data_IF_623643034039
#
_entry.id   IF_623643034039
#
_cell.length_a   1.000
_cell.length_b   1.000
_cell.length_c   1.000
_cell.angle_alpha   90.00
_cell.angle_beta   90.00
_cell.angle_gamma   90.00
#
_symmetry.space_group_name_H-M   'P 1'
#
loop_
_entity.id
_entity.type
_entity.pdbx_description
1 polymer ?
#
# COMPACT_ATOMS: atom_id res chain seq x y z
N UNK A 1 32.75 1.28 2.38
CA UNK A 1 31.96 0.91 1.04
C UNK A 1 32.50 -0.56 1.62
N UNK A 2 32.31 -1.98 1.77
CA UNK A 2 32.67 -2.97 1.91
C UNK A 2 32.31 -3.22 0.17
N UNK A 3 33.48 -3.99 0.41
CA UNK A 3 34.13 -4.44 -1.34
C UNK A 3 33.32 -5.83 -1.49
N UNK A 4 32.61 -6.45 -2.46
CA UNK A 4 32.23 -7.74 -3.02
C UNK A 4 32.85 -8.61 -3.52
N UNK A 5 34.13 -8.35 -3.81
CA UNK A 5 35.30 -9.05 -4.55
C UNK A 5 34.97 -10.27 -4.10
N UNK A 6 34.66 -11.06 -3.36
CA UNK A 6 34.92 -12.47 -3.29
C UNK A 6 33.42 -13.54 -3.21
N UNK A 7 32.19 -12.60 -3.87
CA UNK A 7 30.61 -13.36 -3.91
C UNK A 7 30.63 -12.96 -5.40
N UNK A 8 30.89 -14.65 -5.64
CA UNK A 8 30.11 -14.80 -7.37
C UNK A 8 28.51 -15.20 -6.93
N UNK A 9 27.91 -14.56 -6.99
CA UNK A 9 26.32 -14.59 -7.20
C UNK A 9 26.15 -15.55 -7.82
N UNK A 10 26.50 -15.91 -9.27
CA UNK A 10 25.96 -16.62 -10.58
C UNK A 10 26.68 -18.25 -9.68
N UNK A 11 27.45 -18.70 -9.00
CA UNK A 11 28.10 -19.50 -9.10
C UNK A 11 27.26 -20.02 -7.75
N UNK A 12 26.72 -18.61 -6.75
CA UNK A 12 25.86 -19.27 -5.35
C UNK A 12 24.98 -19.87 -6.15
N UNK A 13 24.24 -19.11 -6.85
CA UNK A 13 22.59 -19.26 -7.82
C UNK A 13 22.97 -20.74 -8.08
N UNK A 14 23.99 -20.98 -8.71
CA UNK A 14 24.20 -22.74 -9.37
C UNK A 14 24.42 -23.61 -8.38
N UNK A 15 24.42 -23.55 -7.43
CA UNK A 15 24.66 -24.64 -6.30
C UNK A 15 23.47 -24.76 -5.51
N UNK A 16 22.81 -23.48 -5.03
CA UNK A 16 21.29 -24.12 -4.81
C UNK A 16 20.51 -24.89 -5.28
N UNK A 17 20.23 -25.82 -4.21
CA UNK A 17 19.18 -27.18 -4.41
C UNK A 17 20.32 -28.51 -4.70
N UNK A 18 21.58 -28.03 -4.52
CA UNK A 18 23.00 -29.53 -4.82
C UNK A 18 23.33 -30.18 -3.36
N UNK A 19 23.14 -28.92 -2.80
CA UNK A 19 23.43 -29.49 -1.01
C UNK A 19 22.47 -30.74 -0.23
N UNK A 20 23.28 -31.91 0.27
CA UNK A 20 22.59 -32.48 0.82
C UNK A 20 21.72 -32.41 2.04
N UNK A 21 21.65 -30.74 2.49
CA UNK A 21 20.62 -30.53 3.62
C UNK A 21 19.49 -29.47 2.35
N UNK A 22 19.49 -29.37 1.35
CA UNK A 22 18.39 -28.57 0.74
C UNK A 22 17.25 -29.49 0.18
N UNK A 23 15.66 -29.01 0.90
CA UNK A 23 14.75 -29.75 0.35
C UNK A 23 14.54 -30.15 -1.07
N UNK A 24 14.45 -31.12 -1.83
CA UNK A 24 14.54 -31.36 -3.40
C UNK A 24 13.18 -30.56 -3.09
N UNK A 25 12.66 -30.65 -4.89
CA UNK A 25 10.88 -30.17 -5.24
C UNK A 25 10.67 -32.04 -4.54
N UNK A 26 9.83 -31.78 -3.75
CA UNK A 26 9.02 -32.43 -3.58
C UNK A 26 9.07 -32.93 -1.82
N UNK A 27 9.81 -32.36 -0.97
CA UNK A 27 10.45 -32.83 -0.03
C UNK A 27 8.51 -32.67 1.11
N UNK A 28 8.31 -33.79 1.63
CA UNK A 28 6.81 -33.74 2.80
C UNK A 28 6.98 -33.32 3.80
N UNK A 29 6.02 -32.59 4.41
CA UNK A 29 6.13 -31.81 5.86
C UNK A 29 6.62 -32.45 6.83
N UNK A 30 7.27 -31.53 7.97
CA UNK A 30 6.95 -32.32 9.27
C UNK A 30 5.84 -32.03 9.58
N UNK A 31 5.50 -32.83 10.65
CA UNK A 31 3.70 -32.71 11.51
C UNK A 31 4.04 -31.62 12.51
N UNK A 32 2.85 -31.09 12.40
CA UNK A 32 2.42 -29.82 12.96
C UNK A 32 2.80 -30.10 14.63
N UNK A 33 3.23 -28.66 14.95
CA UNK A 33 3.27 -28.56 16.61
C UNK A 33 3.91 -27.27 17.37
N UNK A 34 5.39 -26.76 16.86
CA UNK A 34 6.21 -25.75 17.03
C UNK A 34 6.40 -24.82 16.08
N UNK A 35 5.85 -23.44 16.11
CA UNK A 35 6.57 -22.45 15.52
C UNK A 35 7.74 -22.12 16.55
N UNK A 36 8.70 -21.41 15.67
CA UNK A 36 10.01 -20.84 16.24
C UNK A 36 9.52 -19.75 16.81
N UNK A 37 9.95 -19.32 18.02
CA UNK A 37 9.82 -17.51 18.34
C UNK A 37 10.84 -16.97 18.05
N UNK A 38 10.79 -15.41 17.03
CA UNK A 38 11.76 -14.36 16.89
C UNK A 38 12.56 -14.65 15.54
N UNK A 39 11.98 -14.67 14.61
CA UNK A 39 12.58 -14.61 13.47
C UNK A 39 13.65 -12.76 13.39
N UNK A 40 14.62 -12.58 13.53
CA UNK A 40 15.39 -11.58 13.69
C UNK A 40 15.31 -10.83 11.94
N UNK A 41 14.84 -9.70 11.82
CA UNK A 41 14.80 -8.52 11.05
C UNK A 41 16.17 -8.45 9.93
N UNK A 42 16.21 -9.65 9.09
CA UNK A 42 17.39 -9.54 7.91
C UNK A 42 17.53 -10.86 7.51
N UNK A 43 17.36 -12.36 8.38
CA UNK A 43 17.49 -13.70 7.64
C UNK A 43 16.21 -13.88 7.11
N UNK A 44 16.31 -14.36 5.52
CA UNK A 44 15.89 -15.24 4.94
C UNK A 44 15.41 -16.40 5.29
N UNK A 45 14.34 -16.87 6.06
CA UNK A 45 13.86 -17.86 6.60
C UNK A 45 13.24 -18.90 5.41
N UNK A 46 13.15 -20.09 5.17
CA UNK A 46 13.17 -21.19 4.12
C UNK A 46 11.68 -21.50 4.54
N UNK A 47 11.02 -21.26 5.69
CA UNK A 47 9.34 -21.31 5.48
C UNK A 47 8.79 -20.23 5.87
N UNK A 48 8.10 -20.28 4.85
CA UNK A 48 7.51 -18.82 4.91
C UNK A 48 6.29 -18.68 6.09
N UNK A 49 5.75 -17.24 6.27
CA UNK A 49 5.15 -17.11 7.54
C UNK A 49 3.79 -18.51 7.99
N UNK A 50 3.13 -18.52 6.93
CA UNK A 50 2.31 -19.44 6.81
C UNK A 50 2.63 -21.11 7.06
N UNK A 51 3.83 -21.31 6.49
CA UNK A 51 4.38 -22.92 7.16
C UNK A 51 4.93 -23.53 5.60
N UNK A 52 5.01 -22.73 4.68
CA UNK A 52 5.44 -23.40 3.43
C UNK A 52 7.07 -23.42 3.04
N UNK A 53 7.20 -24.40 2.54
CA UNK A 53 8.83 -24.67 2.69
C UNK A 53 9.62 -24.12 1.58
N UNK A 54 8.22 -23.85 0.28
CA UNK A 54 8.87 -23.50 -1.14
C UNK A 54 9.68 -22.03 -0.87
N UNK A 55 10.88 -21.91 -1.68
CA UNK A 55 11.17 -20.62 -1.67
C UNK A 55 10.17 -20.13 -2.74
N UNK A 56 9.57 -18.70 -2.11
CA UNK A 56 8.81 -17.93 -3.24
C UNK A 56 9.33 -16.28 -3.70
N UNK A 57 10.04 -16.40 -4.83
CA UNK A 57 10.49 -15.23 -4.71
C UNK A 57 8.71 -14.09 -5.34
N UNK A 58 8.62 -13.18 -4.45
CA UNK A 58 7.27 -12.05 -4.45
C UNK A 58 8.31 -11.10 -4.80
N UNK A 59 7.58 -10.56 -6.23
CA UNK A 59 7.82 -8.97 -6.94
C UNK A 59 6.71 -8.13 -7.03
N UNK A 60 6.65 -7.12 -6.06
CA UNK A 60 5.58 -5.84 -6.37
C UNK A 60 6.08 -4.53 -6.96
N UNK A 61 5.38 -4.03 -7.50
CA UNK A 61 5.94 -2.83 -7.84
C UNK A 61 5.20 -1.95 -6.36
N UNK A 62 6.63 -0.95 -5.86
CA UNK A 62 6.06 -0.27 -5.36
C UNK A 62 6.02 1.29 -5.49
N UNK A 63 4.43 1.73 -5.90
CA UNK A 63 4.00 2.82 -6.07
C UNK A 63 3.03 3.93 -5.94
N UNK A 64 2.91 4.79 -6.12
CA UNK A 64 1.70 5.54 -5.19
C UNK A 64 0.40 5.05 -5.97
N UNK A 65 -0.51 4.63 -4.54
CA UNK A 65 -1.55 4.22 -5.09
C UNK A 65 -2.77 4.86 -5.61
N UNK A 66 -2.43 6.51 -5.32
CA UNK A 66 -3.75 7.60 -6.06
C UNK A 66 -5.14 7.48 -5.58
N UNK A 67 -4.97 7.13 -4.31
CA UNK A 67 -6.53 6.86 -2.99
C UNK A 67 -7.58 7.72 -3.43
N UNK A 68 -8.80 6.97 -3.76
CA UNK A 68 -9.83 7.60 -3.79
C UNK A 68 -10.26 9.51 -2.16
N UNK A 69 -10.03 8.52 -1.04
CA UNK A 69 -9.53 9.19 -0.13
C UNK A 69 -8.44 9.45 -0.09
N UNK A 70 -7.51 10.76 -0.27
CA UNK A 70 -5.95 10.90 0.15
C UNK A 70 -5.74 11.40 0.94
N UNK A 71 -4.97 11.13 1.61
CA UNK A 71 -4.44 11.30 3.60
C UNK A 71 -3.29 12.12 3.03
N UNK A 72 -2.69 11.88 2.11
CA UNK A 72 -1.53 13.10 1.70
C UNK A 72 -2.26 14.57 1.34
N UNK A 73 -3.25 14.70 0.43
CA UNK A 73 -4.04 15.88 -0.13
C UNK A 73 -4.62 16.21 1.32
N UNK A 74 -5.32 15.89 2.15
CA UNK A 74 -5.95 16.37 3.45
C UNK A 74 -5.33 16.68 4.34
N UNK A 75 -4.15 16.36 4.62
CA UNK A 75 -3.08 16.71 5.58
C UNK A 75 -2.03 18.48 4.63
N UNK A 76 -2.19 18.61 3.76
CA UNK A 76 -1.46 19.41 2.75
C UNK A 76 -1.63 20.76 3.42
N UNK A 77 -1.08 21.27 4.24
CA UNK A 77 -1.33 22.79 4.39
C UNK A 77 -1.05 23.77 3.37
N UNK A 78 -0.65 23.79 1.93
CA UNK A 78 -0.63 24.45 1.24
C UNK A 78 -1.10 24.49 0.41
N UNK A 79 -1.98 23.21 -0.13
CA UNK A 79 -2.70 22.71 -1.21
C UNK A 79 -1.96 22.56 -2.23
N UNK A 80 -0.49 21.70 -2.00
CA UNK A 80 0.46 21.44 -2.93
C UNK A 80 0.03 20.30 -3.94
N UNK A 81 -0.73 19.60 -2.99
CA UNK A 81 -1.19 17.59 -3.42
C UNK A 81 -2.35 18.12 -3.63
N UNK A 82 -2.74 18.05 -4.83
CA UNK A 82 -3.85 18.00 -5.83
C UNK A 82 -4.76 16.82 -6.36
N UNK A 83 -5.97 16.72 -6.80
CA UNK A 83 -6.67 15.55 -7.80
C UNK A 83 -6.60 16.48 -9.08
N UNK A 84 -6.54 15.25 -9.78
CA UNK A 84 -6.08 15.75 -11.24
C UNK A 84 -7.78 15.67 -12.19
N UNK A 85 -7.38 15.78 -13.63
CA UNK A 85 -8.73 15.54 -14.24
C UNK A 85 -9.30 14.19 -13.92
N UNK A 86 -8.01 13.47 -14.22
CA UNK A 86 -7.66 11.79 -14.52
C UNK A 86 -7.96 11.28 -13.18
N UNK A 87 -8.57 11.77 -11.99
CA UNK A 87 -8.65 11.34 -10.72
C UNK A 87 -7.53 10.79 -10.00
N UNK A 88 -5.98 11.09 -10.57
CA UNK A 88 -4.77 10.97 -10.03
C UNK A 88 -4.64 12.37 -8.75
N UNK A 89 -3.72 11.57 -8.01
CA UNK A 89 -3.16 13.03 -7.02
C UNK A 89 -1.41 13.11 -7.45
N UNK A 90 -1.24 14.37 -7.39
CA UNK A 90 0.16 14.76 -7.72
C UNK A 90 0.39 15.81 -6.96
N UNK A 91 1.72 16.39 -7.05
CA UNK A 91 2.40 17.16 -6.34
C UNK A 91 2.69 18.22 -7.06
N UNK A 92 2.70 19.85 -7.17
CA UNK A 92 2.83 20.82 -7.31
C UNK A 92 3.71 21.52 -6.94
N UNK A 93 5.09 21.11 -7.51
CA UNK A 93 6.57 21.55 -6.90
C UNK A 93 6.42 22.62 -6.56
N UNK A 94 5.83 23.84 -7.59
CA UNK A 94 6.20 25.18 -7.26
C UNK A 94 5.58 25.85 -6.10
N UNK A 95 4.19 24.65 -5.61
CA UNK A 95 3.54 25.53 -4.49
C UNK A 95 3.81 24.92 -3.22
N UNK A 96 4.96 23.79 -3.46
CA UNK A 96 5.60 22.83 -2.29
C UNK A 96 6.60 23.70 -1.40
N UNK A 97 5.90 23.84 -0.14
CA UNK A 97 7.08 24.34 1.06
C UNK A 97 8.01 23.22 1.77
N UNK A 98 7.81 22.03 1.38
CA UNK A 98 8.47 20.71 2.16
C UNK A 98 8.26 21.03 3.66
N UNK A 99 7.28 21.36 4.13
CA UNK A 99 6.97 20.86 5.94
C UNK A 99 6.91 19.50 5.74
N UNK A 100 6.25 18.70 4.59
CA UNK A 100 6.36 16.81 4.98
C UNK A 100 5.37 16.58 5.91
N UNK A 101 4.37 17.28 5.85
CA UNK A 101 3.10 16.62 6.66
C UNK A 101 2.56 15.25 6.54
N UNK A 102 2.18 15.11 4.76
CA UNK A 102 2.16 14.27 3.73
C UNK A 102 2.71 13.22 3.96
N UNK A 103 4.30 13.11 4.00
CA UNK A 103 4.87 11.75 3.94
C UNK A 103 4.47 10.92 5.08
N UNK A 104 4.37 10.86 6.75
CA UNK A 104 3.72 10.32 7.90
C UNK A 104 2.42 9.80 7.39
N UNK A 105 1.73 10.75 6.53
CA UNK A 105 0.16 10.95 6.57
C UNK A 105 -0.12 9.89 5.42
N UNK A 106 0.79 9.30 4.70
CA UNK A 106 0.40 8.07 3.65
C UNK A 106 0.34 6.97 4.02
N UNK A 107 -0.56 6.19 4.42
CA UNK A 107 -0.96 4.49 4.79
C UNK A 107 0.17 3.87 4.40
N UNK A 108 0.72 4.35 2.80
CA UNK A 108 1.61 3.20 1.90
C UNK A 108 3.27 3.82 2.37
N UNK A 109 3.24 4.88 2.67
CA UNK A 109 4.67 5.18 2.94
C UNK A 109 5.42 5.54 1.40
N UNK A 110 4.10 5.76 0.29
CA UNK A 110 5.21 5.83 -0.90
C UNK A 110 5.84 7.63 -1.22
N UNK A 111 5.40 8.59 -0.50
CA UNK A 111 6.24 9.78 -0.43
C UNK A 111 7.01 9.52 -0.12
N UNK A 112 7.98 10.51 -0.54
CA UNK A 112 9.48 10.96 -0.48
C UNK A 112 9.63 12.27 -0.08
N UNK A 113 11.04 13.12 0.73
CA UNK A 113 11.27 14.26 0.60
C UNK A 113 12.51 14.14 0.29
N UNK A 114 12.67 15.06 -0.35
CA UNK A 114 14.13 15.73 -1.52
C UNK A 114 15.02 16.79 -0.46
N UNK A 115 16.27 15.84 -0.32
CA UNK A 115 17.12 16.12 0.64
C UNK A 115 17.77 17.61 0.08
N UNK A 116 17.68 18.00 -1.13
CA UNK A 116 18.28 19.40 -1.75
C UNK A 116 17.26 20.96 -1.62
N UNK A 117 16.14 20.59 -1.67
CA UNK A 117 14.76 21.28 -1.64
C UNK A 117 14.06 21.33 -0.26
N UNK A 118 14.11 20.14 -0.25
CA UNK A 118 12.79 19.72 1.04
C UNK A 118 11.87 19.59 0.21
N UNK A 119 11.41 19.57 -0.73
CA UNK A 119 10.14 19.22 -1.43
C UNK A 119 9.83 17.91 -1.32
N UNK A 120 8.43 17.48 -1.79
CA UNK A 120 8.36 15.97 -1.77
C UNK A 120 7.91 15.75 -3.12
N UNK A 121 8.11 14.43 -3.67
CA UNK A 121 8.25 13.66 -4.71
C UNK A 121 7.21 12.40 -4.46
N UNK A 122 6.51 11.84 -5.80
CA UNK A 122 6.43 10.81 -5.44
C UNK A 122 5.33 10.18 -6.94
N UNK A 123 5.15 8.88 -6.86
CA UNK A 123 4.56 8.85 -8.69
C UNK A 123 3.52 9.56 -9.21
N UNK A 124 3.28 10.14 -9.94
CA UNK A 124 2.40 11.01 -10.52
C UNK A 124 1.19 10.49 -11.38
N UNK A 125 1.42 9.09 -11.81
CA UNK A 125 0.60 8.70 -12.25
C UNK A 125 0.98 8.73 -13.85
N UNK A 126 2.07 9.50 -14.46
CA UNK A 126 2.45 9.96 -15.75
C UNK A 126 1.43 10.86 -16.20
N UNK A 127 1.14 11.63 -14.84
CA UNK A 127 0.10 12.96 -15.44
C UNK A 127 0.39 13.84 -16.75
N UNK A 128 2.09 13.93 -17.03
CA UNK A 128 2.59 14.73 -18.81
C UNK A 128 1.96 14.28 -19.89
N UNK A 129 1.94 12.36 -19.33
CA UNK A 129 1.69 11.48 -20.68
C UNK A 129 0.07 10.95 -20.91
N UNK A 130 -0.42 11.31 -19.66
CA UNK A 130 -2.18 11.18 -19.62
C UNK A 130 -2.91 12.35 -20.25
N UNK A 131 -2.04 13.86 -20.49
CA UNK A 131 -2.76 14.68 -20.87
C UNK A 131 -2.63 15.02 -22.48
N UNK A 132 -1.80 14.24 -22.95
CA UNK A 132 -1.72 13.88 -24.38
C UNK A 132 -2.64 12.51 -24.65
N UNK A 133 -2.92 12.01 -24.33
CA UNK A 133 -3.25 10.70 -24.57
C UNK A 133 -2.70 9.26 -24.48
N UNK A 134 -1.87 9.35 -24.13
CA UNK A 134 -0.15 8.30 -23.73
C UNK A 134 -0.83 8.02 -22.47
N UNK A 135 -0.48 6.42 -22.30
CA UNK A 135 -0.52 5.28 -21.10
C UNK A 135 0.57 5.84 -20.47
N UNK A 136 0.98 5.17 -19.26
CA UNK A 136 1.95 5.37 -17.86
C UNK A 136 3.12 5.05 -18.64
N UNK A 137 4.25 5.64 -18.44
CA UNK A 137 5.57 4.79 -18.86
C UNK A 137 6.22 3.59 -18.36
N UNK A 138 5.70 2.99 -16.76
CA UNK A 138 5.75 1.92 -16.51
C UNK A 138 4.71 0.84 -16.96
N UNK A 139 3.55 1.44 -16.96
CA UNK A 139 2.81 0.28 -17.80
C UNK A 139 3.10 -0.06 -19.15
N UNK A 140 3.42 1.30 -20.07
CA UNK A 140 4.09 0.92 -21.39
C UNK A 140 5.41 0.00 -21.46
N UNK A 141 6.14 -0.10 -20.57
CA UNK A 141 7.73 -0.60 -20.78
C UNK A 141 7.26 -1.71 -20.25
N UNK A 142 7.04 -2.61 -19.63
CA UNK A 142 5.97 -3.93 -19.05
C UNK A 142 6.11 -5.08 -20.01
N UNK A 143 7.53 -5.77 -19.83
CA UNK A 143 7.46 -7.01 -21.02
C UNK A 143 6.45 -8.24 -20.61
N UNK A 144 5.99 -8.09 -19.53
CA UNK A 144 4.91 -9.30 -19.20
C UNK A 144 3.52 -8.76 -18.70
N UNK A 145 3.14 -7.86 -19.07
CA UNK A 145 2.01 -7.05 -18.93
C UNK A 145 1.54 -7.58 -17.94
N UNK A 146 1.99 -7.18 -16.56
CA UNK A 146 2.60 -7.32 -15.20
C UNK A 146 1.67 -5.81 -14.64
N UNK A 147 1.73 -4.88 -15.19
CA UNK A 147 1.45 -3.31 -14.93
C UNK A 147 0.75 -3.00 -16.19
N UNK A 148 -0.72 -3.06 -16.05
CA UNK A 148 -1.68 -2.83 -17.01
C UNK A 148 -2.73 -1.11 -16.55
N UNK A 149 -3.05 -0.60 -17.65
CA UNK A 149 -3.36 1.07 -17.79
C UNK A 149 -4.72 0.69 -18.37
N UNK A 150 -5.96 1.36 -17.99
CA UNK A 150 -6.86 1.38 -18.62
C UNK A 150 -8.26 2.13 -17.68
N UNK A 151 -9.36 2.11 -17.97
CA UNK A 151 -10.76 2.10 -17.47
C UNK A 151 -10.57 1.30 -16.15
N UNK A 152 -11.16 1.89 -15.04
CA UNK A 152 -10.87 0.87 -13.41
C UNK A 152 -11.74 0.00 -13.60
N UNK A 153 -12.75 -0.26 -13.90
CA UNK A 153 -13.98 -1.15 -13.90
C UNK A 153 -13.47 -2.16 -14.77
N UNK A 154 -13.09 -2.18 -16.54
CA UNK A 154 -12.39 -3.45 -17.15
C UNK A 154 -10.86 -4.13 -16.59
N UNK A 155 -10.55 -3.01 -15.33
CA UNK A 155 -9.38 -3.83 -14.84
C UNK A 155 -9.45 -4.34 -13.65
N UNK A 156 -10.51 -4.01 -12.99
CA UNK A 156 -11.24 -4.86 -12.23
C UNK A 156 -11.83 -6.26 -12.54
N UNK A 157 -12.84 -6.18 -13.04
CA UNK A 157 -12.89 -7.47 -13.97
C UNK A 157 -11.80 -8.47 -14.45
N UNK A 158 -11.07 -7.97 -14.90
CA UNK A 158 -9.83 -8.51 -15.80
C UNK A 158 -9.08 -9.55 -14.57
N UNK A 159 -8.91 -8.62 -13.60
CA UNK A 159 -8.24 -8.98 -12.13
C UNK A 159 -8.95 -9.97 -11.57
N UNK A 160 -10.38 -9.92 -11.26
CA UNK A 160 -11.17 -10.76 -10.85
C UNK A 160 -11.30 -11.86 -11.38
N UNK A 161 -11.22 -12.27 -12.68
CA UNK A 161 -11.02 -13.36 -13.72
C UNK A 161 -9.66 -13.83 -13.46
N UNK A 162 -8.49 -12.82 -13.26
CA UNK A 162 -7.15 -13.68 -13.15
C UNK A 162 -6.90 -13.88 -11.76
N UNK A 163 -7.74 -13.47 -10.88
CA UNK A 163 -8.08 -14.09 -9.28
C UNK A 163 -8.31 -15.79 -9.51
N UNK A 164 -9.38 -15.51 -10.09
CA UNK A 164 -10.23 -17.11 -10.28
C UNK A 164 -9.55 -17.63 -10.74
N UNK A 165 -8.53 -18.09 -12.02
CA UNK A 165 -7.90 -18.34 -12.66
C UNK A 165 -6.79 -19.50 -11.35
N UNK A 166 -6.30 -18.46 -10.64
CA UNK A 166 -5.04 -18.55 -9.86
C UNK A 166 -5.72 -19.52 -8.71
N UNK A 167 -7.01 -19.38 -8.74
CA UNK A 167 -7.69 -20.07 -7.30
C UNK A 167 -7.95 -21.35 -7.73
N UNK A 168 -8.08 -21.34 -8.97
CA UNK A 168 -8.83 -22.37 -9.83
C UNK A 168 -7.05 -23.57 -9.90
N UNK A 169 -6.11 -22.99 -10.58
CA UNK A 169 -4.74 -23.56 -10.25
C UNK A 169 -3.72 -23.80 -8.71
N UNK A 170 -5.19 -23.72 -8.14
CA UNK A 170 -4.34 -24.17 -6.33
C UNK A 170 -3.84 -22.92 -5.60
N UNK A 171 -3.56 -21.72 -5.97
CA UNK A 171 -3.30 -20.66 -5.32
C UNK A 171 -3.89 -19.91 -4.70
N UNK A 172 -4.18 -20.39 -3.81
CA UNK A 172 -5.71 -20.41 -3.08
C UNK A 172 -5.57 -18.69 -1.83
N UNK A 173 -4.21 -18.32 -1.96
CA UNK A 173 -3.81 -16.98 -1.18
C UNK A 173 -4.03 -15.65 -2.09
N UNK A 174 -3.94 -15.75 -3.03
CA UNK A 174 -3.96 -14.80 -4.40
C UNK A 174 -5.36 -14.32 -4.22
N UNK A 175 -5.51 -12.52 -4.31
CA UNK A 175 -6.42 -11.47 -3.69
C UNK A 175 -6.10 -10.43 -4.60
N UNK A 176 -7.07 -9.79 -4.59
CA UNK A 176 -7.22 -8.30 -4.82
C UNK A 176 -6.80 -7.19 -3.57
N UNK A 177 -6.32 -6.26 -3.99
CA UNK A 177 -5.55 -5.34 -3.21
C UNK A 177 -5.66 -3.64 -3.58
N UNK A 178 -6.41 -3.09 -2.48
CA UNK A 178 -7.12 -1.70 -2.99
C UNK A 178 -7.65 -1.40 -4.07
N UNK A 179 -8.59 -2.35 -4.59
CA UNK A 179 -9.41 -1.95 -5.71
C UNK A 179 -10.93 -1.91 -5.17
N UNK A 180 -11.16 -1.95 -3.70
CA UNK A 180 -12.81 -2.00 -3.25
C UNK A 180 -13.12 -0.48 -3.11
N UNK A 181 -13.87 0.30 -3.22
CA UNK A 181 -14.32 1.69 -3.24
C UNK A 181 -14.77 1.71 -1.24
N UNK A 182 -14.82 0.58 -0.78
CA UNK A 182 -15.48 0.18 0.78
C UNK A 182 -13.67 0.37 1.72
N UNK A 183 -12.81 0.20 1.05
CA UNK A 183 -12.40 0.13 2.01
C UNK A 183 -11.83 1.95 2.87
N UNK A 184 -10.73 1.57 3.73
CA UNK A 184 -10.53 2.61 4.14
C UNK A 184 -10.01 4.01 3.53
N UNK A 185 -9.50 3.45 2.22
CA UNK A 185 -8.99 5.10 1.63
C UNK A 185 -10.05 5.13 0.01
N UNK A 186 -11.27 4.39 0.22
CA UNK A 186 -12.06 4.47 -0.96
C UNK A 186 -11.67 4.09 -1.89
N UNK A 187 -11.02 3.10 -2.46
CA UNK A 187 -10.20 2.66 -3.26
C UNK A 187 -8.98 2.77 -3.95
N UNK A 188 -8.37 2.61 -4.38
CA UNK A 188 -6.90 3.05 -5.16
C UNK A 188 -7.05 3.17 -6.63
N UNK A 189 -6.52 4.02 -7.29
CA UNK A 189 -6.17 4.78 -9.10
C UNK A 189 -5.45 3.32 -9.28
N UNK A 190 -4.68 2.73 -8.24
CA UNK A 190 -3.33 1.13 -8.83
C UNK A 190 -3.58 0.30 -7.67
N UNK A 191 -4.57 -0.59 -8.06
CA UNK A 191 -4.32 -1.59 -6.85
C UNK A 191 -3.89 -3.15 -7.67
N UNK A 192 -3.62 -3.56 -6.67
CA UNK A 192 -3.10 -5.42 -7.07
C UNK A 192 -3.22 -6.36 -6.82
N UNK A 193 -3.04 -7.31 -8.09
CA UNK A 193 -3.38 -8.84 -7.26
C UNK A 193 -2.10 -9.28 -6.78
N UNK A 194 -2.13 -10.24 -5.83
CA UNK A 194 -1.45 -10.25 -4.43
C UNK A 194 -1.32 -11.94 -4.19
N UNK A 195 -0.32 -12.50 -4.20
CA UNK A 195 -0.19 -14.17 -4.40
C UNK A 195 -0.16 -14.48 -2.82
N UNK A 196 -0.30 -13.34 -1.82
CA UNK A 196 0.16 -13.86 -0.29
C UNK A 196 -0.53 -12.54 0.35
N UNK A 197 -0.40 -12.80 1.78
CA UNK A 197 -0.78 -11.25 2.35
C UNK A 197 -0.16 -10.02 1.98
N UNK A 198 -1.02 -9.30 2.45
CA UNK A 198 -0.53 -7.59 2.06
C UNK A 198 0.88 -7.20 2.63
N UNK A 199 0.99 -7.52 4.01
CA UNK A 199 2.01 -7.64 4.96
C UNK A 199 3.60 -8.24 3.83
N UNK A 200 3.26 -9.55 3.68
CA UNK A 200 4.82 -10.04 3.04
C UNK A 200 4.87 -9.21 1.78
N UNK A 201 4.28 -8.45 0.92
CA UNK A 201 5.11 -6.93 0.57
C UNK A 201 5.12 -5.92 1.09
N UNK A 202 4.72 -6.03 2.46
CA UNK A 202 5.20 -4.50 3.90
C UNK A 202 4.21 -4.06 2.89
N UNK A 203 2.77 -4.19 2.41
CA UNK A 203 1.78 -3.42 2.25
C UNK A 203 1.04 -2.98 3.44
N UNK A 204 0.09 -2.46 4.13
CA UNK A 204 -0.41 -2.19 5.51
C UNK A 204 -1.94 -2.77 5.00
N UNK A 205 -2.57 -3.78 5.73
CA UNK A 205 -3.37 -4.88 5.93
C UNK A 205 -4.98 -3.84 5.38
N UNK A 206 -4.86 -3.48 6.20
CA UNK A 206 -6.03 -2.28 5.91
C UNK A 206 -5.70 -0.54 6.19
N UNK A 207 -5.38 0.04 4.50
CA UNK A 207 -5.23 1.34 4.96
C UNK A 207 -6.21 2.61 5.20
N UNK A 208 -5.80 3.03 6.40
CA UNK A 208 -7.11 4.10 6.37
C UNK A 208 -6.51 5.78 6.27
N UNK A 209 -7.41 6.35 5.72
CA UNK A 209 -6.76 7.79 5.71
C UNK A 209 -6.87 8.30 7.35
N UNK A 210 -6.20 9.25 7.53
CA UNK A 210 -5.73 9.61 8.61
C UNK A 210 -7.34 10.88 8.92
N UNK A 211 -8.25 11.13 7.88
CA UNK A 211 -9.40 11.67 7.67
C UNK A 211 -10.67 11.25 8.27
N UNK A 212 -10.53 10.26 8.18
CA UNK A 212 -11.74 9.04 8.09
C UNK A 212 -12.81 9.51 9.42
N UNK A 213 -12.24 9.41 10.17
CA UNK A 213 -13.29 9.38 11.10
C UNK A 213 -13.60 11.40 12.13
N UNK A 214 -13.03 11.88 11.38
CA UNK A 214 -13.66 13.62 11.31
C UNK A 214 -15.09 13.62 11.41
N UNK A 215 -15.72 13.35 10.42
CA UNK A 215 -17.40 13.54 10.74
C UNK A 215 -17.66 12.85 11.71
N UNK A 216 -17.24 11.63 11.89
CA UNK A 216 -17.60 10.80 13.44
C UNK A 216 -17.14 12.17 14.51
N UNK A 217 -16.15 12.38 14.99
CA UNK A 217 -15.58 13.48 16.26
C UNK A 217 -16.23 14.38 15.79
N UNK A 218 -16.22 15.37 15.00
CA UNK A 218 -17.46 16.14 15.26
C UNK A 218 -18.76 16.54 15.23
N UNK A 219 -19.12 15.20 15.45
CA UNK A 219 -20.79 14.72 15.47
C UNK A 219 -20.30 14.53 17.24
N UNK A 220 -19.55 13.72 17.69
CA UNK A 220 -19.71 13.66 19.37
C UNK A 220 -19.05 15.10 19.78
N UNK A 221 -18.33 15.76 19.51
CA UNK A 221 -17.92 17.26 19.92
C UNK A 221 -19.44 18.25 19.95
N UNK A 222 -20.05 17.68 18.72
CA UNK A 222 -21.39 18.93 18.60
C UNK A 222 -22.40 18.23 19.66
N UNK A 223 -22.27 16.83 20.33
CA UNK A 223 -23.77 16.52 21.18
C UNK A 223 -22.62 16.66 22.59
N UNK A 224 -21.55 16.91 22.67
CA UNK A 224 -20.85 17.17 24.19
C UNK A 224 -20.96 19.24 24.18
N UNK A 225 -20.95 19.48 23.41
CA UNK A 225 -21.29 20.73 23.67
C UNK A 225 -22.52 21.27 23.83
N UNK A 226 -24.02 20.81 23.06
CA UNK A 226 -24.85 20.95 23.25
C UNK A 226 -25.53 20.72 24.76
N UNK A 227 -24.88 19.19 25.10
CA UNK A 227 -24.99 18.74 26.35
C UNK A 227 -24.99 19.60 27.44
N UNK A 228 -23.75 20.33 27.39
CA UNK A 228 -22.72 21.17 28.38
C UNK A 228 -23.56 22.35 28.41
N UNK A 229 -24.02 23.27 27.12
CA UNK A 229 -25.02 24.22 26.86
C UNK A 229 -26.53 23.75 27.84
N UNK A 230 -26.95 22.93 27.33
CA UNK A 230 -28.47 22.43 28.16
C UNK A 230 -27.93 22.46 29.73
N UNK A 231 -27.09 21.88 30.29
CA UNK A 231 -26.61 21.58 31.60
C UNK A 231 -26.63 22.84 32.34
N UNK A 232 -25.75 23.78 31.37
CA UNK A 232 -26.02 25.40 32.03
C UNK A 232 -26.81 26.05 32.31
N UNK A 233 -27.72 26.18 31.01
CA UNK A 233 -29.16 26.32 31.14
C UNK A 233 -30.10 26.52 32.37
N UNK A 234 -29.83 24.70 32.47
CA UNK A 234 -30.64 24.26 33.07
C UNK A 234 -30.21 24.65 34.90
N UNK A 235 -28.92 24.89 34.88
CA UNK A 235 -28.29 25.15 36.13
C UNK A 235 -28.67 26.66 36.47
N UNK A 236 -29.38 27.60 35.95
CA UNK A 236 -29.78 28.86 36.11
C UNK A 236 -31.70 28.75 36.52
N UNK A 237 -32.21 27.96 35.31
CA UNK A 237 -33.38 27.68 35.38
C UNK A 237 -33.97 27.37 36.61
N UNK A 238 -33.08 26.42 37.30
CA UNK A 238 -33.54 25.52 38.50
C UNK A 238 -33.10 26.07 39.68
N UNK A 239 -32.39 27.38 39.87
CA UNK A 239 -32.21 28.33 41.07
C UNK A 239 -33.54 28.52 41.66
N UNK A 240 -34.77 28.00 42.64
CA UNK A 240 -35.29 28.86 43.11
C UNK A 240 -34.95 30.28 43.74
N UNK A 241 -35.84 31.19 44.08
CA UNK A 241 -35.38 32.50 44.64
C UNK A 241 -35.32 32.30 46.21
#
# INVERSE_FOLDING_TARGET
>A
GVGHEGFDAFEAARNLGRAPASPGPGATSPPPGKAPAGAPAGEISPLAPDGRTELRWLMASDVCKHCTHAACLDVCPTGALFRTEFGTVVVQEDVCNGCGYCVPACPYGVIDQRKEDGRVWKCTLCYDRLGVGMEPACAKACPTDSIQFGPLEELRERAAGRVAQLHAAGVADARLYGESPDDGVGGDGAFFLLLDEPEVYGLPPDPQVTTRDLPSMWRHAATAAVTLAALGVASFVRRPR
#
